data_IF_031881884535
#
_entry.id   IF_031881884535
#
_cell.length_a   1.000
_cell.length_b   1.000
_cell.length_c   1.000
_cell.angle_alpha   90.00
_cell.angle_beta   90.00
_cell.angle_gamma   90.00
#
_symmetry.space_group_name_H-M   'P 1'
#
loop_
_entity.id
_entity.type
_entity.pdbx_description
1 polymer ?
#
# COMPACT_ATOMS: atom_id res chain seq x y z
N UNK A 1 27.21 -6.97 -13.14
CA UNK A 1 26.19 -6.85 -11.97
C UNK A 1 24.81 -7.25 -13.32
N UNK A 2 23.95 -7.55 -13.00
CA UNK A 2 22.87 -7.57 -14.37
C UNK A 2 21.70 -6.71 -13.74
N UNK A 3 21.25 -5.74 -14.28
CA UNK A 3 19.98 -5.13 -14.07
C UNK A 3 18.84 -5.20 -14.55
N UNK A 4 18.66 -6.76 -15.50
CA UNK A 4 17.65 -7.12 -16.04
C UNK A 4 16.50 -7.27 -15.17
N UNK A 5 15.40 -7.38 -15.28
CA UNK A 5 14.30 -7.90 -14.49
C UNK A 5 14.16 -9.08 -14.74
N UNK A 6 13.92 -9.88 -13.38
CA UNK A 6 13.33 -11.58 -13.61
C UNK A 6 11.88 -11.73 -14.36
N UNK A 7 11.96 -12.64 -14.86
CA UNK A 7 10.77 -13.35 -15.37
C UNK A 7 9.46 -12.92 -14.98
N UNK A 8 9.17 -13.24 -13.49
CA UNK A 8 8.57 -12.59 -12.53
C UNK A 8 8.00 -11.11 -12.47
N UNK A 9 9.12 -10.42 -12.73
CA UNK A 9 9.24 -8.74 -12.37
C UNK A 9 9.00 -8.20 -14.16
N UNK A 10 9.07 -8.90 -14.61
CA UNK A 10 8.89 -8.49 -16.21
C UNK A 10 7.17 -8.77 -16.48
N UNK A 11 6.64 -10.01 -15.67
CA UNK A 11 5.20 -10.63 -16.03
C UNK A 11 4.42 -9.66 -15.43
N UNK A 12 4.94 -9.05 -13.55
CA UNK A 12 4.25 -7.45 -12.69
C UNK A 12 3.91 -6.59 -13.94
N UNK A 13 5.56 -6.16 -14.05
CA UNK A 13 5.15 -4.86 -15.30
C UNK A 13 4.62 -5.06 -16.31
N UNK A 14 4.25 -5.54 -16.96
CA UNK A 14 3.99 -5.96 -18.11
C UNK A 14 2.31 -6.45 -17.91
N UNK A 15 1.76 -6.59 -16.54
CA UNK A 15 0.46 -7.03 -15.91
C UNK A 15 -0.24 -4.82 -15.86
N UNK A 16 0.64 -4.56 -15.04
CA UNK A 16 0.13 -2.82 -15.03
C UNK A 16 0.16 -2.05 -15.83
N UNK A 17 1.35 -2.29 -16.93
CA UNK A 17 1.42 -1.77 -17.78
C UNK A 17 0.41 -2.05 -19.01
N UNK A 18 -0.82 -2.69 -19.26
CA UNK A 18 -1.39 -3.44 -19.68
C UNK A 18 -2.48 -2.39 -19.38
N UNK A 19 -2.72 -2.82 -17.62
CA UNK A 19 -4.30 -1.90 -17.26
C UNK A 19 -4.15 -0.41 -17.33
N UNK A 20 -2.80 0.13 -16.95
CA UNK A 20 -2.52 1.85 -17.41
C UNK A 20 -2.88 1.90 -18.85
N UNK A 21 -2.82 1.53 -19.89
CA UNK A 21 -2.66 1.55 -21.48
C UNK A 21 -4.21 1.42 -21.38
N UNK A 22 -4.97 0.37 -20.77
CA UNK A 22 -6.13 0.00 -21.75
C UNK A 22 -7.10 0.45 -20.63
N UNK A 23 -6.81 0.79 -19.69
CA UNK A 23 -8.39 1.10 -18.55
C UNK A 23 -7.79 2.45 -18.11
N UNK A 24 -6.68 2.69 -17.80
CA UNK A 24 -6.15 4.05 -16.91
C UNK A 24 -5.93 5.54 -18.06
N UNK A 25 -6.55 5.74 -19.06
CA UNK A 25 -6.56 6.76 -19.74
C UNK A 25 -6.45 8.41 -19.00
N UNK A 26 -6.05 9.35 -19.64
CA UNK A 26 -6.41 10.47 -19.03
C UNK A 26 -8.34 11.12 -18.58
N UNK A 27 -8.77 10.77 -19.52
CA UNK A 27 -10.16 10.94 -18.88
C UNK A 27 -10.67 10.07 -18.00
N UNK A 28 -10.73 9.10 -17.90
CA UNK A 28 -10.64 7.64 -16.91
C UNK A 28 -10.49 8.49 -15.52
N UNK A 29 -9.17 8.99 -15.60
CA UNK A 29 -7.97 9.39 -14.40
C UNK A 29 -8.99 10.37 -13.88
N UNK A 30 -8.87 11.22 -14.96
CA UNK A 30 -10.01 12.73 -14.43
C UNK A 30 -10.97 12.61 -13.48
N UNK A 31 -12.13 11.87 -14.39
CA UNK A 31 -13.15 11.17 -13.87
C UNK A 31 -13.43 10.56 -12.74
N UNK A 32 -12.18 10.09 -12.43
CA UNK A 32 -11.66 9.20 -10.73
C UNK A 32 -11.72 10.41 -9.82
N UNK A 33 -10.51 11.41 -10.36
CA UNK A 33 -10.40 12.45 -9.53
C UNK A 33 -11.78 13.45 -8.84
N UNK A 34 -12.04 13.59 -10.01
CA UNK A 34 -13.47 14.34 -9.73
C UNK A 34 -14.46 13.92 -8.90
N UNK A 35 -14.20 12.58 -8.99
CA UNK A 35 -15.38 11.93 -8.29
C UNK A 35 -15.46 11.66 -6.23
N UNK A 36 -16.50 11.34 -5.74
CA UNK A 36 -16.33 11.92 -4.66
C UNK A 36 -15.71 11.16 -3.58
N UNK A 37 -14.90 9.94 -4.37
CA UNK A 37 -13.93 9.25 -2.93
C UNK A 37 -12.77 9.33 -4.02
N UNK A 38 -12.67 10.13 -4.41
CA UNK A 38 -11.19 10.84 -5.40
C UNK A 38 -10.32 9.09 -5.63
N UNK A 39 -10.83 7.80 -5.52
CA UNK A 39 -10.16 6.85 -6.26
C UNK A 39 -11.17 5.92 -6.79
N UNK A 40 -10.68 4.62 -7.45
CA UNK A 40 -12.07 3.69 -8.33
C UNK A 40 -11.79 2.72 -6.93
N UNK A 41 -13.21 2.20 -6.49
CA UNK A 41 -12.88 1.40 -5.84
C UNK A 41 -12.88 -0.09 -6.69
N UNK A 42 -13.38 -0.34 -7.58
CA UNK A 42 -13.11 -1.71 -8.86
C UNK A 42 -11.77 -1.23 -9.27
N UNK A 43 -11.09 -0.44 -9.80
CA UNK A 43 -9.69 -0.64 -9.42
C UNK A 43 -8.98 -1.07 -8.66
N UNK A 44 -9.40 -0.51 -7.76
CA UNK A 44 -8.42 -1.01 -6.28
C UNK A 44 -8.82 -2.49 -6.08
N UNK A 45 -9.87 -3.73 -6.13
CA UNK A 45 -10.32 -4.43 -5.85
C UNK A 45 -10.05 -5.42 -7.41
N UNK A 46 -9.62 -5.25 -8.93
CA UNK A 46 -8.77 -5.14 -9.86
C UNK A 46 -7.16 -5.65 -9.45
N UNK A 47 -6.38 -4.72 -8.57
CA UNK A 47 -5.68 -4.45 -8.52
C UNK A 47 -5.27 -5.73 -7.18
N UNK A 48 -6.49 -5.95 -6.31
CA UNK A 48 -6.25 -7.44 -5.22
C UNK A 48 -6.55 -8.68 -6.09
N UNK A 49 -6.96 -8.69 -6.64
CA UNK A 49 -7.46 -9.73 -8.38
C UNK A 49 -6.12 -10.34 -8.83
N UNK A 50 -5.47 -9.06 -9.17
CA UNK A 50 -4.55 -9.62 -9.73
C UNK A 50 -3.24 -9.56 -9.18
N UNK A 51 -3.32 -9.17 -8.05
CA UNK A 51 -2.55 -9.99 -6.88
C UNK A 51 -1.59 -8.54 -6.43
N UNK A 52 -1.02 -7.12 -7.02
CA UNK A 52 -0.27 -6.55 -6.80
C UNK A 52 -0.61 -5.88 -5.55
N UNK A 53 -1.64 -6.05 -4.18
CA UNK A 53 -1.53 -6.01 -3.34
C UNK A 53 -0.95 -6.55 -2.46
N UNK A 54 -0.50 -7.80 -2.77
CA UNK A 54 0.00 -9.35 -1.56
C UNK A 54 1.48 -9.07 -2.30
N UNK A 55 2.07 -8.09 -3.24
CA UNK A 55 3.44 -8.42 -3.84
C UNK A 55 4.72 -8.26 -2.57
N UNK A 56 4.79 -7.38 -1.82
CA UNK A 56 5.47 -7.42 -0.70
C UNK A 56 5.11 -8.01 0.72
N UNK A 57 4.73 -8.87 1.04
CA UNK A 57 4.00 -9.31 1.83
C UNK A 57 4.69 -11.26 1.80
N UNK A 58 5.10 -11.29 3.26
CA UNK A 58 5.58 -12.63 2.77
C UNK A 58 4.93 -14.15 2.99
N UNK A 59 4.91 -15.09 2.13
CA UNK A 59 4.05 -16.25 1.62
C UNK A 59 3.68 -16.82 2.93
N UNK A 60 3.99 -16.26 4.28
CA UNK A 60 3.12 -17.00 5.42
C UNK A 60 2.11 -15.79 5.76
N UNK A 61 1.92 -14.73 5.53
CA UNK A 61 0.95 -13.26 5.31
C UNK A 61 0.35 -13.57 4.40
N UNK A 62 -0.05 -14.33 3.71
CA UNK A 62 -0.95 -14.48 2.13
C UNK A 62 -0.11 -13.95 0.88
N UNK A 63 1.33 -13.34 1.08
CA UNK A 63 2.04 -12.17 0.50
C UNK A 63 2.97 -13.58 -0.73
N UNK A 64 3.83 -12.83 -1.95
CA UNK A 64 4.63 -13.38 -2.58
C UNK A 64 5.62 -13.07 -1.95
N UNK A 65 5.96 -12.51 -1.09
CA UNK A 65 7.86 -12.66 -0.32
C UNK A 65 8.49 -11.68 -1.28
N UNK A 66 8.27 -10.96 -1.97
CA UNK A 66 8.72 -9.38 -3.04
C UNK A 66 9.61 -8.59 -2.33
N UNK A 67 10.27 -8.13 -2.12
CA UNK A 67 11.41 -7.46 -2.27
C UNK A 67 11.09 -5.89 -2.54
N UNK A 68 12.33 -4.95 -2.48
CA UNK A 68 11.87 -3.29 -2.88
C UNK A 68 12.26 -2.96 -4.26
N UNK A 69 13.01 -4.03 -4.88
CA UNK A 69 13.11 -4.29 -6.52
C UNK A 69 11.23 -4.61 -7.04
N UNK A 70 10.76 -5.32 -6.41
CA UNK A 70 9.57 -5.63 -6.86
C UNK A 70 8.42 -4.85 -6.90
N UNK A 71 8.43 -4.10 -5.37
CA UNK A 71 7.67 -2.87 -5.54
C UNK A 71 8.10 -1.88 -6.10
N UNK A 72 9.33 -1.17 -6.65
CA UNK A 72 9.79 -0.53 -7.33
C UNK A 72 9.70 -0.73 -9.03
N UNK A 73 8.82 -1.79 -9.20
CA UNK A 73 8.53 -2.13 -10.80
C UNK A 73 6.87 -1.80 -10.82
N UNK A 74 6.31 -2.41 -9.61
CA UNK A 74 4.61 -2.03 -9.04
C UNK A 74 4.81 -0.57 -9.51
N UNK A 75 5.44 0.30 -8.12
CA UNK A 75 5.42 1.72 -8.05
C UNK A 75 5.71 2.81 -9.51
N UNK A 76 6.81 2.17 -10.43
CA UNK A 76 7.29 2.80 -11.59
C UNK A 76 5.88 2.66 -12.86
N UNK A 77 5.68 1.59 -12.86
CA UNK A 77 4.40 1.57 -13.84
C UNK A 77 2.79 2.10 -13.05
N UNK A 78 2.63 2.14 -12.10
CA UNK A 78 1.20 2.71 -11.54
C UNK A 78 1.64 4.53 -11.85
N UNK A 79 2.76 5.00 -11.63
CA UNK A 79 3.78 6.28 -12.00
C UNK A 79 3.16 6.59 -13.01
N UNK A 80 3.70 5.76 -14.01
CA UNK A 80 2.99 6.17 -15.91
C UNK A 80 2.21 6.85 -16.23
N UNK A 81 1.18 6.12 -15.26
CA UNK A 81 -0.12 6.38 -15.52
C UNK A 81 -1.19 7.45 -14.28
N UNK A 82 -0.21 7.92 -13.72
CA UNK A 82 -0.20 8.89 -12.66
C UNK A 82 -1.84 8.11 -11.67
N UNK A 83 -1.63 6.83 -11.28
CA UNK A 83 -3.06 6.24 -10.61
C UNK A 83 -2.66 6.74 -9.41
N UNK A 84 -4.11 7.33 -9.21
CA UNK A 84 -4.52 7.55 -8.06
C UNK A 84 -5.07 6.86 -6.56
N UNK A 85 -5.14 5.39 -6.65
CA UNK A 85 -5.47 4.48 -6.03
C UNK A 85 -4.56 4.42 -4.88
N UNK A 86 -4.78 4.26 -3.54
CA UNK A 86 -3.94 4.15 -2.86
C UNK A 86 -3.07 3.15 -2.21
N UNK A 87 -2.32 2.66 -2.97
CA UNK A 87 -1.24 1.99 -3.11
C UNK A 87 0.19 2.05 -2.67
N UNK A 88 1.03 3.45 -2.60
CA UNK A 88 1.60 3.28 -1.52
C UNK A 88 1.13 3.61 -0.18
N UNK A 89 -0.04 4.23 0.29
CA UNK A 89 -0.40 4.69 1.66
C UNK A 89 -0.52 3.49 2.25
N UNK A 90 -1.87 2.62 1.59
CA UNK A 90 -2.22 1.11 2.30
C UNK A 90 -0.96 0.12 2.26
N UNK A 91 -0.44 0.37 1.21
CA UNK A 91 0.37 -1.20 1.02
C UNK A 91 1.47 -1.29 1.42
N UNK A 92 2.32 0.03 1.18
CA UNK A 92 4.06 -0.21 1.21
C UNK A 92 3.81 0.63 3.02
N UNK A 93 3.04 1.36 3.17
CA UNK A 93 3.38 1.87 4.19
C UNK A 93 2.42 1.53 5.49
N UNK A 94 1.27 1.18 5.52
CA UNK A 94 0.35 0.68 6.27
C UNK A 94 0.78 -1.35 6.80
N UNK A 95 0.24 -1.52 5.60
CA UNK A 95 0.77 -2.98 5.25
C UNK A 95 2.18 -2.94 5.69
N UNK A 96 3.22 -2.43 5.68
CA UNK A 96 4.45 -2.63 5.68
C UNK A 96 4.77 -2.22 7.19
N UNK A 97 4.17 -1.28 7.88
CA UNK A 97 4.34 -1.31 9.22
C UNK A 97 3.28 -2.76 10.01
N UNK A 98 2.38 -3.08 9.53
CA UNK A 98 1.73 -3.99 10.05
C UNK A 98 3.04 -5.46 9.82
N UNK A 99 3.23 -5.85 8.86
CA UNK A 99 3.98 -6.64 8.76
C UNK A 99 5.41 -6.63 9.61
N UNK A 100 5.84 -5.43 9.75
CA UNK A 100 7.03 -5.70 10.82
C UNK A 100 6.74 -5.37 12.37
N UNK A 101 5.76 -4.94 12.69
CA UNK A 101 5.67 -4.22 13.78
C UNK A 101 4.27 -5.30 14.69
N UNK A 102 3.36 -5.62 13.76
CA UNK A 102 2.52 -6.51 14.48
C UNK A 102 2.70 -7.62 15.21
N UNK A 103 2.22 -8.37 15.94
CA UNK A 103 2.26 -9.52 16.41
C UNK A 103 1.08 -10.29 15.08
N UNK A 104 1.40 -11.81 15.68
CA UNK A 104 0.61 -12.81 14.76
C UNK A 104 -0.62 -12.60 13.99
N UNK A 105 -1.54 -12.20 15.63
CA UNK A 105 -2.91 -12.10 15.06
C UNK A 105 -3.08 -10.85 14.28
N UNK A 106 -2.32 -9.51 14.48
CA UNK A 106 -2.39 -8.41 13.76
C UNK A 106 -2.32 -8.84 12.54
N UNK A 107 -1.45 -9.22 11.96
CA UNK A 107 -0.69 -9.53 10.81
C UNK A 107 -1.99 -10.27 9.86
N UNK A 108 -2.11 -11.53 10.40
CA UNK A 108 -2.93 -12.65 9.81
C UNK A 108 -4.42 -11.76 9.45
N UNK A 109 -5.14 -11.15 10.75
CA UNK A 109 -6.00 -10.22 10.41
C UNK A 109 -6.08 -9.08 9.27
N UNK A 110 -5.49 -8.12 9.59
CA UNK A 110 -5.08 -6.81 8.84
C UNK A 110 -4.56 -6.99 7.42
N UNK A 111 -3.67 -8.15 7.58
CA UNK A 111 -2.46 -8.22 6.30
C UNK A 111 -3.78 -8.66 5.23
N UNK A 112 -4.38 -9.99 5.47
CA UNK A 112 -5.68 -10.36 4.43
C UNK A 112 -6.88 -9.91 3.94
N UNK A 113 -6.97 -8.45 4.68
CA UNK A 113 -7.84 -7.46 4.66
C UNK A 113 -7.28 -6.57 3.06
N UNK A 114 -6.19 -6.11 3.85
CA UNK A 114 -5.19 -5.44 2.56
C UNK A 114 -5.42 -5.97 1.78
N UNK A 115 -4.46 -7.60 1.48
CA UNK A 115 -4.67 -8.27 0.46
C UNK A 115 -5.70 -8.27 -0.58
N UNK A 116 -7.22 -8.56 0.50
CA UNK A 116 -8.16 -8.75 -0.41
C UNK A 116 -8.67 -7.20 -1.01
N UNK A 117 -7.82 -6.48 -0.56
CA UNK A 117 -8.80 -4.98 -1.11
C UNK A 117 -9.61 -4.44 -0.07
N UNK A 118 -10.00 -4.84 1.00
CA UNK A 118 -11.20 -4.77 1.74
C UNK A 118 -10.73 -3.45 2.62
N UNK A 119 -9.62 -3.30 2.96
CA UNK A 119 -8.72 -2.47 3.75
C UNK A 119 -8.03 -1.42 3.24
N UNK A 120 -8.01 -0.28 3.04
CA UNK A 120 -7.58 0.88 2.69
C UNK A 120 -6.44 1.45 4.31
N UNK A 121 -5.78 2.09 4.14
CA UNK A 121 -4.89 2.58 5.94
C UNK A 121 -3.71 3.17 5.62
N UNK A 122 -3.83 3.90 6.38
CA UNK A 122 -2.66 4.91 6.16
C UNK A 122 -1.56 5.02 7.32
N UNK A 123 -0.58 5.45 7.51
CA UNK A 123 0.80 5.42 8.38
C UNK A 123 0.23 7.07 8.53
N UNK A 124 0.05 7.47 10.09
CA UNK A 124 0.66 8.78 10.23
C UNK A 124 1.54 8.81 11.24
N UNK A 125 2.17 9.48 10.47
CA UNK A 125 4.33 9.66 11.13
C UNK A 125 4.54 10.88 11.93
N UNK A 126 3.72 11.50 10.92
CA UNK A 126 4.25 13.54 10.66
C UNK A 126 3.58 13.69 11.92
N UNK A 127 3.97 14.71 12.81
CA UNK A 127 3.84 15.48 14.07
C UNK A 127 4.26 17.03 13.70
N UNK A 128 3.99 18.35 14.30
CA UNK A 128 3.96 19.44 13.90
C UNK A 128 5.67 20.02 14.16
N UNK A 129 5.94 18.84 15.32
CA UNK A 129 7.72 19.47 16.12
C UNK A 129 8.34 18.84 15.43
N UNK A 130 8.03 17.57 14.51
CA UNK A 130 8.74 16.72 13.91
C UNK A 130 9.27 17.08 12.89
N UNK A 131 8.52 17.56 11.85
CA UNK A 131 8.62 17.93 10.53
C UNK A 131 9.76 16.75 9.99
N UNK A 132 11.32 16.61 9.47
CA UNK A 132 11.63 15.74 8.88
C UNK A 132 12.26 14.67 9.69
N UNK A 133 12.45 14.86 11.26
CA UNK A 133 12.49 14.16 12.50
C UNK A 133 11.53 12.49 12.24
N UNK A 134 11.99 11.97 11.84
CA UNK A 134 11.11 10.84 11.93
C UNK A 134 10.67 10.22 13.03
N UNK A 135 11.88 9.95 13.69
CA UNK A 135 11.65 9.33 15.47
C UNK A 135 11.00 10.33 16.19
N UNK A 136 11.11 11.72 16.20
CA UNK A 136 10.39 12.85 17.30
C UNK A 136 9.04 12.69 17.02
N UNK A 137 8.35 11.86 17.79
CA UNK A 137 6.90 11.33 18.22
C UNK A 137 6.48 11.75 19.91
N UNK A 138 5.83 12.84 20.33
CA UNK A 138 5.03 13.05 21.12
C UNK A 138 3.74 12.58 21.41
N UNK A 139 3.17 11.57 20.37
CA UNK A 139 1.74 11.37 20.47
C UNK A 139 2.10 10.16 21.46
N UNK A 140 1.29 9.93 22.28
CA UNK A 140 1.58 9.08 24.03
C UNK A 140 0.35 7.60 23.86
N UNK A 141 0.71 6.57 24.00
CA UNK A 141 -0.61 5.63 24.80
C UNK A 141 -0.36 5.39 25.68
N UNK A 142 -1.24 5.70 26.93
CA UNK A 142 -1.30 5.33 27.95
C UNK A 142 -2.13 4.05 27.98
N UNK A 143 -2.00 2.98 28.90
CA UNK A 143 -3.11 1.70 29.53
C UNK A 143 -4.12 2.35 30.24
N UNK A 144 -5.45 2.11 29.87
CA UNK A 144 -6.52 2.41 30.24
C UNK A 144 -7.45 0.93 30.23
N UNK A 145 -8.06 0.51 31.18
CA UNK A 145 -8.28 -0.83 31.38
C UNK A 145 -7.91 -2.43 30.48
N UNK A 146 -8.78 -2.50 29.62
CA UNK A 146 -8.69 -3.82 28.48
C UNK A 146 -8.05 -2.61 27.46
N UNK A 147 -7.31 -1.48 26.97
CA UNK A 147 -7.03 -0.79 26.03
C UNK A 147 -6.44 0.02 26.39
N UNK A 148 -6.29 1.45 25.29
CA UNK A 148 -5.05 2.49 25.52
C UNK A 148 -5.72 3.61 25.18
N UNK A 149 -5.61 4.85 25.89
CA UNK A 149 -6.16 5.62 25.63
C UNK A 149 -4.77 6.64 25.19
N UNK A 150 -4.71 7.33 23.80
CA UNK A 150 -4.49 8.18 22.29
C UNK A 150 -4.39 9.43 23.16
N UNK A 151 -3.34 10.33 22.80
CA UNK A 151 -3.15 11.54 23.35
C UNK A 151 -1.56 12.24 22.32
N UNK A 152 -2.00 13.28 21.43
CA UNK A 152 -1.52 13.70 20.65
C UNK A 152 -2.29 14.06 19.49
N UNK A 153 -1.10 14.53 18.23
CA UNK A 153 -1.59 14.72 17.04
C UNK A 153 -0.46 14.59 15.89
N UNK A 154 -1.83 13.74 14.65
CA UNK A 154 -0.47 13.66 13.92
C UNK A 154 -1.27 14.60 12.47
#
# INVERSE_FOLDING_TARGET
>A
MNFDYTEEQQMVRDSIARFVQDDYDWDTRRAIVDGAEGMSGDNWQTFAELGWLSIPFAEADGGFGGRVIDLSVVMEELGKGLVVEPFFPTVVLFGGLVSRAGDEAQRTSILESVIGGETLGAFAYVERQSRYALNDCKTSATSSGDGYTLNGEK
#
